data_IF_008415235482
#
_entry.id   IF_008415235482
#
_cell.length_a   1.000
_cell.length_b   1.000
_cell.length_c   1.000
_cell.angle_alpha   90.00
_cell.angle_beta   90.00
_cell.angle_gamma   90.00
#
_symmetry.space_group_name_H-M   'P 1'
#
loop_
_entity.id
_entity.type
_entity.pdbx_description
1 polymer ?
2 non-polymer ?
3 non-polymer ?
4 non-polymer ?
5 non-polymer ?
6 water ?
#
# COMPACT_ATOMS: atom_id res chain seq x y z
N UNK A 8 26.85 -10.07 -0.80
CA UNK A 8 26.39 -9.17 -1.86
C UNK A 8 24.91 -9.36 -2.14
N UNK A 9 24.19 -8.25 -2.33
CA UNK A 9 22.76 -8.32 -2.59
C UNK A 9 22.54 -8.60 -4.07
N UNK A 10 21.73 -9.61 -4.34
CA UNK A 10 21.42 -10.06 -5.69
C UNK A 10 19.91 -9.98 -5.81
N UNK A 11 19.42 -9.13 -6.69
CA UNK A 11 17.99 -8.89 -6.77
C UNK A 11 17.66 -8.12 -8.03
N UNK A 12 16.37 -8.10 -8.36
CA UNK A 12 15.88 -7.42 -9.54
C UNK A 12 14.41 -7.08 -9.31
N UNK A 13 14.00 -5.92 -9.83
CA UNK A 13 12.59 -5.55 -9.91
C UNK A 13 12.41 -4.78 -11.20
N UNK A 14 11.61 -5.32 -12.12
CA UNK A 14 11.35 -4.69 -13.40
C UNK A 14 9.85 -4.48 -13.53
N UNK A 15 9.45 -3.43 -14.27
CA UNK A 15 8.08 -2.95 -14.30
C UNK A 15 7.60 -2.83 -15.74
N UNK A 16 6.29 -2.77 -15.90
CA UNK A 16 5.72 -2.44 -17.19
C UNK A 16 6.25 -1.10 -17.70
N UNK A 17 6.38 -1.01 -19.03
CA UNK A 17 7.04 0.16 -19.61
C UNK A 17 6.20 1.42 -19.56
N UNK A 18 4.89 1.30 -19.44
CA UNK A 18 4.02 2.47 -19.40
C UNK A 18 4.30 3.26 -18.13
N UNK A 19 5.00 4.39 -18.28
CA UNK A 19 5.36 5.19 -17.12
C UNK A 19 4.15 5.95 -16.57
N UNK A 20 3.46 6.70 -17.44
CA UNK A 20 2.24 7.43 -17.08
C UNK A 20 1.08 6.82 -17.85
N UNK A 21 0.29 5.99 -17.17
CA UNK A 21 -0.82 5.30 -17.82
C UNK A 21 -1.92 6.28 -18.19
N UNK A 22 -2.44 6.15 -19.41
CA UNK A 22 -3.54 6.97 -19.91
C UNK A 22 -4.91 6.38 -19.59
N UNK A 23 -4.98 5.38 -18.70
CA UNK A 23 -6.24 4.71 -18.40
C UNK A 23 -7.21 5.67 -17.73
N UNK A 24 -8.47 5.66 -18.21
CA UNK A 24 -9.53 6.47 -17.64
C UNK A 24 -10.30 5.75 -16.54
N UNK A 25 -10.12 4.43 -16.37
CA UNK A 25 -10.91 3.68 -15.40
C UNK A 25 -10.55 4.07 -13.97
N UNK A 26 -9.30 3.82 -13.57
CA UNK A 26 -8.75 4.33 -12.31
C UNK A 26 -7.76 5.42 -12.72
N UNK A 27 -8.16 6.69 -12.80
CA UNK A 27 -7.24 7.72 -13.30
C UNK A 27 -6.02 7.90 -12.40
N UNK A 28 -4.85 7.96 -13.03
CA UNK A 28 -3.64 8.43 -12.34
C UNK A 28 -3.79 9.92 -12.06
N UNK A 29 -3.16 10.37 -10.96
CA UNK A 29 -3.20 11.77 -10.57
C UNK A 29 -2.09 12.56 -11.27
N UNK A 30 -2.43 13.76 -11.74
CA UNK A 30 -1.52 14.63 -12.48
C UNK A 30 -1.04 15.86 -11.69
N UNK A 31 -1.59 16.13 -10.50
CA UNK A 31 -1.21 17.29 -9.69
C UNK A 31 -0.64 16.85 -8.33
N UNK A 32 -0.06 15.65 -8.27
CA UNK A 32 0.54 15.19 -7.04
C UNK A 32 -0.42 14.84 -5.93
N UNK A 33 -1.71 14.67 -6.25
CA UNK A 33 -2.69 14.34 -5.23
C UNK A 33 -2.72 12.84 -4.96
N UNK A 34 -2.76 12.48 -3.68
CA UNK A 34 -2.79 11.09 -3.27
C UNK A 34 -4.17 10.51 -3.56
N UNK A 35 -4.17 9.29 -4.08
CA UNK A 35 -5.40 8.57 -4.33
C UNK A 35 -5.73 7.72 -3.12
N UNK A 36 -7.03 7.51 -2.90
CA UNK A 36 -7.48 6.80 -1.71
C UNK A 36 -7.28 7.65 -0.47
N UNK A 37 -7.51 6.99 0.67
CA UNK A 37 -7.29 7.58 1.98
C UNK A 37 -6.22 6.77 2.70
N UNK A 38 -5.23 7.46 3.26
CA UNK A 38 -4.15 6.80 3.98
C UNK A 38 -4.68 6.06 5.19
N UNK A 39 -4.25 4.83 5.38
CA UNK A 39 -4.55 4.08 6.58
C UNK A 39 -3.63 4.54 7.69
N UNK A 40 -4.19 4.90 8.84
CA UNK A 40 -3.44 5.38 9.99
C UNK A 40 -3.62 4.53 11.24
N UNK A 41 -4.61 3.65 11.27
CA UNK A 41 -4.92 2.87 12.47
C UNK A 41 -4.21 1.52 12.42
N UNK A 42 -2.88 1.59 12.47
CA UNK A 42 -2.03 0.42 12.54
C UNK A 42 -1.51 0.23 13.97
N UNK A 43 -1.37 -1.03 14.38
CA UNK A 43 -0.74 -1.41 15.63
C UNK A 43 0.63 -2.00 15.33
N UNK A 44 1.64 -1.59 16.10
CA UNK A 44 3.03 -1.81 15.73
C UNK A 44 3.88 -2.53 16.78
N UNK A 45 3.31 -2.94 17.92
CA UNK A 45 4.14 -3.52 18.98
C UNK A 45 3.42 -4.53 19.88
N UNK A 46 2.67 -5.44 19.28
CA UNK A 46 2.03 -6.54 19.99
C UNK A 46 2.84 -7.81 19.69
N UNK A 47 3.58 -8.29 20.69
CA UNK A 47 4.51 -9.39 20.50
C UNK A 47 3.80 -10.61 19.93
N UNK A 48 4.40 -11.19 18.88
CA UNK A 48 3.80 -12.30 18.17
C UNK A 48 2.91 -11.91 17.01
N UNK A 49 2.49 -10.64 16.93
CA UNK A 49 1.60 -10.16 15.89
C UNK A 49 2.17 -8.98 15.12
N UNK A 50 2.87 -8.07 15.79
CA UNK A 50 3.47 -6.92 15.12
C UNK A 50 4.76 -6.52 15.83
N UNK A 51 5.61 -5.79 15.11
CA UNK A 51 6.93 -5.44 15.62
C UNK A 51 7.53 -4.36 14.73
N UNK A 52 8.52 -3.67 15.29
CA UNK A 52 9.40 -2.76 14.57
C UNK A 52 10.83 -3.04 15.00
N UNK A 53 11.73 -3.20 14.03
CA UNK A 53 13.16 -3.37 14.25
C UNK A 53 13.90 -2.39 13.34
N UNK A 54 14.39 -1.28 13.88
CA UNK A 54 15.12 -0.29 13.11
C UNK A 54 14.29 0.25 11.95
N UNK A 55 12.98 0.32 12.18
CA UNK A 55 12.05 1.05 11.33
C UNK A 55 11.14 1.82 12.27
N UNK A 56 10.87 3.07 11.92
CA UNK A 56 10.00 3.91 12.74
C UNK A 56 8.59 3.83 12.20
N UNK A 57 7.63 4.08 13.09
CA UNK A 57 6.23 4.25 12.71
C UNK A 57 5.72 5.58 13.26
N UNK A 58 5.11 6.38 12.40
CA UNK A 58 4.43 7.58 12.86
C UNK A 58 3.48 8.06 11.77
N UNK A 59 2.27 8.45 12.19
CA UNK A 59 1.30 9.05 11.29
C UNK A 59 0.91 8.09 10.17
N UNK A 60 0.81 6.80 10.52
CA UNK A 60 0.44 5.79 9.56
C UNK A 60 1.52 5.40 8.58
N UNK A 61 2.74 5.91 8.75
CA UNK A 61 3.83 5.70 7.81
C UNK A 61 4.95 4.91 8.47
N UNK A 62 5.55 4.00 7.71
CA UNK A 62 6.82 3.40 8.08
C UNK A 62 7.92 4.30 7.54
N UNK A 63 8.84 4.71 8.41
CA UNK A 63 9.86 5.70 8.09
C UNK A 63 11.22 5.02 8.18
N UNK A 64 12.00 5.16 7.12
CA UNK A 64 13.20 4.36 6.95
C UNK A 64 14.33 4.96 7.77
N UNK A 65 15.01 4.11 8.54
CA UNK A 65 16.21 4.50 9.26
C UNK A 65 17.49 4.13 8.53
N UNK A 66 17.46 3.06 7.73
CA UNK A 66 18.65 2.51 7.08
C UNK A 66 18.40 2.43 5.57
N UNK A 67 19.16 3.23 4.80
CA UNK A 67 19.10 3.15 3.36
C UNK A 67 19.37 1.74 2.87
N UNK A 68 18.63 1.32 1.85
CA UNK A 68 18.88 0.03 1.23
C UNK A 68 17.66 -0.46 0.47
N UNK A 69 17.74 -1.73 0.09
CA UNK A 69 16.69 -2.39 -0.68
C UNK A 69 15.72 -3.05 0.27
N UNK A 70 14.43 -2.77 0.10
CA UNK A 70 13.39 -3.32 0.96
C UNK A 70 12.37 -4.06 0.09
N UNK A 71 11.95 -5.22 0.57
CA UNK A 71 10.71 -5.84 0.10
C UNK A 71 9.58 -5.26 0.94
N UNK A 72 8.59 -4.67 0.28
CA UNK A 72 7.50 -3.97 0.92
C UNK A 72 6.21 -4.70 0.54
N UNK A 73 5.29 -4.83 1.48
CA UNK A 73 4.03 -5.53 1.20
C UNK A 73 2.91 -4.98 2.07
N UNK A 74 1.69 -5.19 1.61
CA UNK A 74 0.51 -4.89 2.42
C UNK A 74 -0.64 -5.79 1.99
N UNK A 75 -1.44 -6.21 2.96
CA UNK A 75 -2.73 -6.83 2.70
C UNK A 75 -3.81 -5.92 3.25
N UNK A 76 -4.87 -5.71 2.46
CA UNK A 76 -6.01 -4.90 2.87
C UNK A 76 -7.28 -5.69 2.59
N UNK A 77 -8.11 -5.84 3.61
CA UNK A 77 -9.29 -6.69 3.59
C UNK A 77 -10.52 -5.81 3.47
N UNK A 78 -11.19 -5.89 2.32
CA UNK A 78 -12.46 -5.23 2.09
C UNK A 78 -13.60 -6.20 2.38
N UNK A 79 -14.52 -5.79 3.24
CA UNK A 79 -15.66 -6.60 3.63
C UNK A 79 -16.86 -5.68 3.72
N UNK A 80 -17.96 -6.04 3.07
CA UNK A 80 -19.13 -5.19 3.09
C UNK A 80 -20.39 -6.02 2.90
N UNK A 81 -21.49 -5.48 3.43
CA UNK A 81 -22.82 -6.06 3.30
C UNK A 81 -23.70 -5.06 2.58
N UNK A 82 -24.57 -5.55 1.69
CA UNK A 82 -25.47 -4.71 0.91
C UNK A 82 -26.92 -5.05 1.25
N UNK A 96 -24.00 -1.25 -10.56
CA UNK A 96 -23.07 -0.65 -9.60
C UNK A 96 -21.97 -1.65 -9.22
N UNK A 97 -20.73 -1.18 -9.22
CA UNK A 97 -19.60 -1.92 -8.71
C UNK A 97 -18.77 -0.99 -7.85
N UNK A 98 -18.02 -1.59 -6.94
CA UNK A 98 -17.08 -0.87 -6.10
C UNK A 98 -15.68 -1.10 -6.66
N UNK A 99 -14.93 -0.02 -6.86
CA UNK A 99 -13.52 -0.11 -7.21
C UNK A 99 -12.72 -0.20 -5.91
N UNK A 100 -12.11 -1.36 -5.69
CA UNK A 100 -11.33 -1.63 -4.48
C UNK A 100 -9.87 -1.63 -4.89
N UNK A 101 -9.13 -0.59 -4.47
CA UNK A 101 -7.76 -0.37 -4.91
C UNK A 101 -6.87 -0.14 -3.70
N UNK A 102 -5.71 -0.77 -3.70
CA UNK A 102 -4.68 -0.57 -2.69
C UNK A 102 -3.47 0.09 -3.34
N UNK A 103 -3.05 1.22 -2.77
CA UNK A 103 -1.86 1.93 -3.18
C UNK A 103 -0.82 1.85 -2.06
N UNK A 104 0.43 1.59 -2.44
CA UNK A 104 1.56 1.73 -1.52
C UNK A 104 2.39 2.89 -2.05
N UNK A 105 2.53 3.93 -1.22
CA UNK A 105 3.07 5.22 -1.59
C UNK A 105 4.43 5.45 -0.92
N UNK A 106 5.24 6.31 -1.53
CA UNK A 106 6.51 6.75 -0.96
C UNK A 106 6.58 8.26 -1.00
N UNK A 107 6.94 8.87 0.13
CA UNK A 107 7.42 10.24 0.18
C UNK A 107 8.93 10.23 0.28
N UNK A 108 9.59 10.99 -0.59
CA UNK A 108 11.03 11.15 -0.56
C UNK A 108 11.32 12.59 -0.98
N UNK A 109 12.56 12.87 -1.36
CA UNK A 109 12.94 14.19 -1.84
C UNK A 109 12.49 14.31 -3.29
N UNK A 110 11.18 14.53 -3.45
CA UNK A 110 10.53 14.57 -4.74
C UNK A 110 9.23 15.34 -4.52
N UNK A 111 8.80 16.20 -5.43
CA UNK A 111 7.67 17.10 -5.09
C UNK A 111 6.34 16.39 -4.91
N UNK A 112 6.19 15.16 -5.39
CA UNK A 112 4.93 14.43 -5.33
C UNK A 112 5.08 13.16 -4.50
N UNK A 113 4.01 12.70 -3.85
CA UNK A 113 4.02 11.32 -3.36
C UNK A 113 4.03 10.37 -4.54
N UNK A 114 4.77 9.27 -4.39
CA UNK A 114 5.07 8.37 -5.49
C UNK A 114 4.34 7.05 -5.26
N UNK A 115 3.51 6.65 -6.21
CA UNK A 115 2.92 5.32 -6.16
C UNK A 115 4.01 4.31 -6.49
N UNK A 116 4.35 3.45 -5.52
CA UNK A 116 5.25 2.34 -5.79
C UNK A 116 4.52 1.16 -6.39
N UNK A 117 3.33 0.84 -5.87
CA UNK A 117 2.59 -0.35 -6.26
C UNK A 117 1.09 -0.06 -6.17
N UNK A 118 0.34 -0.56 -7.15
CA UNK A 118 -1.10 -0.43 -7.22
C UNK A 118 -1.70 -1.80 -7.51
N UNK A 119 -2.76 -2.15 -6.78
CA UNK A 119 -3.48 -3.40 -7.00
C UNK A 119 -4.98 -3.15 -6.86
N UNK A 120 -5.77 -3.64 -7.83
CA UNK A 120 -7.17 -3.26 -7.95
C UNK A 120 -8.08 -4.46 -8.18
N UNK A 121 -9.28 -4.37 -7.60
CA UNK A 121 -10.37 -5.31 -7.85
C UNK A 121 -11.66 -4.51 -8.04
N UNK A 122 -12.61 -5.12 -8.77
CA UNK A 122 -13.97 -4.63 -8.83
C UNK A 122 -14.87 -5.67 -8.15
N UNK A 123 -15.85 -5.20 -7.40
CA UNK A 123 -16.77 -6.14 -6.78
C UNK A 123 -17.67 -6.77 -7.83
N UNK A 124 -18.29 -7.88 -7.46
CA UNK A 124 -19.18 -8.59 -8.36
C UNK A 124 -20.31 -7.68 -8.81
N UNK A 125 -20.60 -7.73 -10.12
CA UNK A 125 -21.61 -6.89 -10.73
C UNK A 125 -23.04 -7.42 -10.58
N UNK A 126 -23.20 -8.65 -10.13
CA UNK A 126 -24.53 -9.25 -10.09
C UNK A 126 -25.42 -8.51 -9.10
N UNK A 127 -26.65 -8.23 -9.53
CA UNK A 127 -27.65 -7.65 -8.64
C UNK A 127 -27.97 -8.56 -7.47
N UNK A 128 -27.67 -9.86 -7.55
CA UNK A 128 -27.83 -10.79 -6.45
C UNK A 128 -26.74 -10.68 -5.39
N UNK A 129 -25.79 -9.75 -5.51
CA UNK A 129 -24.66 -9.70 -4.58
C UNK A 129 -25.12 -9.20 -3.22
N UNK A 130 -25.11 -10.09 -2.23
CA UNK A 130 -25.50 -9.72 -0.88
C UNK A 130 -24.35 -9.13 -0.09
N UNK A 131 -23.13 -9.64 -0.30
CA UNK A 131 -21.96 -9.16 0.43
C UNK A 131 -20.72 -9.38 -0.41
N UNK A 132 -19.62 -8.83 0.09
CA UNK A 132 -18.34 -8.92 -0.59
C UNK A 132 -17.21 -9.16 0.38
N UNK A 133 -16.22 -9.91 -0.10
CA UNK A 133 -15.02 -10.30 0.65
C UNK A 133 -13.89 -10.19 -0.35
N UNK A 134 -13.01 -9.20 -0.20
CA UNK A 134 -11.95 -8.93 -1.17
C UNK A 134 -10.68 -8.59 -0.41
N UNK A 135 -9.84 -9.60 -0.16
CA UNK A 135 -8.51 -9.38 0.38
C UNK A 135 -7.55 -9.13 -0.78
N UNK A 136 -6.77 -8.06 -0.68
CA UNK A 136 -5.82 -7.65 -1.70
C UNK A 136 -4.44 -7.66 -1.07
N UNK A 137 -3.56 -8.56 -1.55
CA UNK A 137 -2.16 -8.56 -1.17
C UNK A 137 -1.33 -8.12 -2.36
N UNK A 138 -0.27 -7.35 -2.09
CA UNK A 138 0.76 -7.08 -3.08
C UNK A 138 2.06 -6.81 -2.36
N UNK A 139 3.16 -6.96 -3.08
CA UNK A 139 4.46 -6.58 -2.55
C UNK A 139 5.49 -6.52 -3.64
N UNK A 140 6.64 -5.94 -3.30
CA UNK A 140 7.72 -5.81 -4.27
C UNK A 140 8.94 -5.16 -3.64
N UNK A 141 9.99 -5.07 -4.47
CA UNK A 141 11.32 -4.65 -4.07
C UNK A 141 11.57 -3.22 -4.53
N UNK A 142 11.99 -2.36 -3.59
CA UNK A 142 12.22 -0.96 -3.91
C UNK A 142 13.42 -0.45 -3.12
N UNK A 143 14.24 0.35 -3.78
CA UNK A 143 15.39 0.97 -3.14
C UNK A 143 14.93 2.23 -2.41
N UNK A 144 15.20 2.29 -1.11
CA UNK A 144 14.72 3.37 -0.27
C UNK A 144 15.89 4.10 0.37
N UNK A 145 15.65 5.38 0.64
CA UNK A 145 16.62 6.25 1.29
C UNK A 145 16.21 6.50 2.74
N UNK A 146 17.19 6.88 3.55
CA UNK A 146 16.90 7.26 4.93
C UNK A 146 15.90 8.41 4.93
N UNK A 147 14.93 8.31 5.84
CA UNK A 147 13.83 9.27 6.05
C UNK A 147 12.76 9.22 4.97
N UNK A 148 12.85 8.31 4.00
CA UNK A 148 11.71 8.03 3.15
C UNK A 148 10.55 7.55 4.03
N UNK A 149 9.33 7.90 3.61
CA UNK A 149 8.11 7.55 4.35
C UNK A 149 7.22 6.74 3.42
N UNK A 150 6.78 5.57 3.86
CA UNK A 150 5.96 4.69 3.05
C UNK A 150 4.67 4.39 3.79
N UNK A 151 3.57 4.37 3.05
CA UNK A 151 2.26 4.17 3.64
C UNK A 151 1.33 3.51 2.64
N UNK A 152 0.20 3.06 3.16
CA UNK A 152 -0.84 2.37 2.40
C UNK A 152 -2.04 3.29 2.32
N UNK A 153 -2.63 3.37 1.13
CA UNK A 153 -3.82 4.17 0.87
C UNK A 153 -4.80 3.32 0.07
N UNK A 154 -6.09 3.44 0.39
CA UNK A 154 -7.12 2.60 -0.21
C UNK A 154 -8.32 3.46 -0.60
N UNK A 155 -8.95 3.09 -1.71
CA UNK A 155 -10.29 3.57 -2.01
C UNK A 155 -11.28 2.87 -1.10
N UNK A 156 -12.46 3.48 -0.94
CA UNK A 156 -13.55 2.90 -0.15
C UNK A 156 -13.10 2.49 1.25
N UNK A 157 -12.43 3.42 1.96
CA UNK A 157 -11.88 3.09 3.28
C UNK A 157 -12.96 2.63 4.25
N UNK A 158 -14.19 3.14 4.10
CA UNK A 158 -15.27 2.73 4.98
C UNK A 158 -15.59 1.25 4.86
N UNK A 159 -15.18 0.60 3.77
CA UNK A 159 -15.34 -0.84 3.60
C UNK A 159 -14.12 -1.63 4.06
N UNK A 160 -13.05 -0.97 4.50
CA UNK A 160 -11.89 -1.69 5.00
C UNK A 160 -12.19 -2.29 6.36
N UNK A 161 -11.64 -3.47 6.59
CA UNK A 161 -11.75 -4.18 7.86
C UNK A 161 -10.36 -4.23 8.47
N UNK A 162 -10.19 -3.53 9.59
CA UNK A 162 -8.90 -3.46 10.28
C UNK A 162 -8.68 -4.64 11.24
N UNK A 163 -9.30 -5.78 10.96
CA UNK A 163 -8.93 -7.04 11.60
C UNK A 163 -7.42 -7.26 11.48
N UNK A 164 -6.76 -7.44 12.63
CA UNK A 164 -5.30 -7.60 12.63
C UNK A 164 -4.85 -8.84 11.89
N UNK A 165 -5.72 -9.84 11.76
CA UNK A 165 -5.38 -11.04 11.00
C UNK A 165 -5.40 -10.76 9.50
N UNK A 166 -6.25 -9.82 9.07
CA UNK A 166 -6.60 -9.71 7.65
C UNK A 166 -5.97 -8.50 6.97
N UNK A 167 -5.59 -7.47 7.73
CA UNK A 167 -5.06 -6.23 7.17
C UNK A 167 -3.76 -5.90 7.87
N UNK A 168 -2.71 -5.70 7.09
CA UNK A 168 -1.39 -5.47 7.65
C UNK A 168 -0.49 -4.86 6.58
N UNK A 169 0.72 -4.49 7.02
CA UNK A 169 1.63 -3.66 6.26
C UNK A 169 3.01 -3.89 6.85
N UNK A 170 3.99 -4.22 6.00
CA UNK A 170 5.32 -4.49 6.51
C UNK A 170 6.38 -4.32 5.45
N UNK A 171 7.63 -4.47 5.90
CA UNK A 171 8.77 -4.40 5.00
C UNK A 171 9.98 -4.98 5.70
N UNK A 172 10.94 -5.47 4.90
CA UNK A 172 12.20 -5.89 5.46
C UNK A 172 13.36 -5.56 4.53
N UNK A 173 14.49 -5.23 5.13
CA UNK A 173 15.71 -4.89 4.39
C UNK A 173 16.37 -6.16 3.89
N UNK A 174 16.83 -6.12 2.64
CA UNK A 174 17.52 -7.22 2.01
C UNK A 174 19.01 -6.93 2.01
N UNK A 175 19.77 -7.76 2.73
CA UNK A 175 21.21 -7.64 2.79
C UNK A 175 21.87 -8.45 1.68
X LIG B 1 -19.53 -11.68 -10.29
X LIG C 1 -17.29 -11.70 -9.46
X LIG D 1 -16.27 2.67 -6.06
X LIG E 1 -15.97 -3.08 7.36
X LIG F 1 13.33 8.64 -6.01
X LIG F 1 14.12 9.13 -4.93
X LIG F 1 12.95 9.72 -6.97
X LIG F 1 12.24 9.16 -8.08
X LIG F 1 11.58 10.15 -8.85
X LIG F 1 10.84 9.52 -9.98
X LIG F 1 9.49 9.23 -9.61
X LIG F 1 13.84 7.96 -6.48
X LIG F 1 12.51 8.24 -5.65
X LIG F 1 14.89 8.78 -4.87
X LIG F 1 12.39 10.37 -6.52
X LIG F 1 13.75 10.16 -7.29
X LIG F 1 10.95 10.63 -8.29
X LIG F 1 12.24 10.78 -9.20
X LIG F 1 10.83 10.12 -10.74
X LIG F 1 11.28 8.70 -10.23
X LIG F 1 8.93 9.40 -10.20
X LIG G 1 -12.06 6.74 -3.29
X LIG G 1 -13.09 6.08 -2.53
X LIG G 1 -11.57 8.02 -2.64
X LIG G 1 -10.93 7.70 -1.40
X LIG G 1 -11.21 6.05 -3.41
X LIG G 1 -12.44 6.95 -4.29
X LIG G 1 -13.37 5.28 -2.99
X LIG G 1 -10.87 8.54 -3.31
X LIG G 1 -12.42 8.70 -2.47
X LIG G 1 -10.62 8.52 -0.99
#
# INVERSE_FOLDING_TARGET
MPRGGRPQKVAAHITGITRRSNSALIPISKDGKTLGQKIESWESSRKGHSFLNHVLFRNGELVIEQEGLYYIYSQTYFRFQEAEDASKMVSKDKVRTKQLVQYIYKYTSYPDPIVLMKSARNSCWSRDAEYGLYSIYQGGLFELKKNDRIFVSVTNEHLMDLDQEASFFGAFLIN
ZN ZN
CL CL
CL CL
CL CL
PEG C1 O1 C2 O2 C3 C4 O4 H11 H12 HO1 H21 H22 H31 H32 H41 H42 HO4
EDO C1 O1 C2 O2 H11 H12 HO1 H21 H22 HO2
#
